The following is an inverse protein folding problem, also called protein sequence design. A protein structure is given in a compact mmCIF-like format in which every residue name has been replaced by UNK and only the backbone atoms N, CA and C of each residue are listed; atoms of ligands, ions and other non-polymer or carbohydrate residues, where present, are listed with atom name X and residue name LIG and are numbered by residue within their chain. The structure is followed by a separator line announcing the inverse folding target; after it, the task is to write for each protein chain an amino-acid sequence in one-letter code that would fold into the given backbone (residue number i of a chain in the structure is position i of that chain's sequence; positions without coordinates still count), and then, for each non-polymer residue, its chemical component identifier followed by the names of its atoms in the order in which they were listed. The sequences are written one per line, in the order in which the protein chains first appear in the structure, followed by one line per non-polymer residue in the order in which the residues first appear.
data_IF_487317748358
#
_entry.id   IF_487317748358
#
_cell.length_a   1.000
_cell.length_b   1.000
_cell.length_c   1.000
_cell.angle_alpha   90.00
_cell.angle_beta   90.00
_cell.angle_gamma   90.00
#
_symmetry.space_group_name_H-M   'P 1'
#
loop_
_entity.id
_entity.type
_entity.pdbx_description
1 polymer ?
#
# COMPACT_ATOMS: atom_id res chain seq x y z
N UNK A 1 12.72 0.61 -1.90
CA UNK A 1 11.38 -0.46 -2.51
C UNK A 1 12.16 -1.84 -1.47
N UNK A 2 11.01 -2.26 -1.02
CA UNK A 2 11.09 -3.82 -0.60
C UNK A 2 9.78 -4.78 -0.87
N UNK A 3 10.75 -5.51 -1.57
CA UNK A 3 9.59 -6.67 -2.28
C UNK A 3 9.40 -8.06 -1.15
N UNK A 4 8.38 -8.25 -0.34
CA UNK A 4 8.85 -9.39 -0.11
C UNK A 4 7.83 -10.97 -0.89
N UNK A 5 8.40 -11.32 -1.08
CA UNK A 5 7.49 -12.67 -1.92
C UNK A 5 7.56 -14.08 -1.08
N UNK A 6 6.71 -15.04 -1.27
CA UNK A 6 6.87 -16.11 -0.56
C UNK A 6 5.33 -17.38 -0.92
N UNK A 7 5.91 -18.41 -0.46
CA UNK A 7 4.44 -19.32 -1.05
C UNK A 7 3.47 -18.71 -0.17
N UNK A 8 1.52 -19.40 -0.64
CA UNK A 8 0.84 -19.44 0.32
C UNK A 8 1.15 -19.78 1.68
N UNK A 9 0.51 -19.01 2.57
CA UNK A 9 0.66 -19.51 3.81
C UNK A 9 1.92 -19.01 4.57
N UNK A 10 2.83 -18.26 3.91
CA UNK A 10 4.56 -18.28 4.72
C UNK A 10 3.96 -16.85 5.51
N UNK A 11 2.55 -16.34 5.73
CA UNK A 11 2.74 -15.28 6.77
C UNK A 11 2.53 -13.40 6.12
N UNK A 12 2.77 -13.73 4.54
CA UNK A 12 2.86 -12.28 3.99
C UNK A 12 2.00 -11.04 4.33
N UNK A 13 0.88 -11.30 4.48
CA UNK A 13 -0.64 -11.06 4.66
C UNK A 13 -0.85 -10.95 5.98
N UNK A 14 -0.38 -11.57 7.16
CA UNK A 14 -0.37 -11.80 8.33
C UNK A 14 1.07 -10.98 8.80
N UNK A 15 1.98 -10.45 7.92
CA UNK A 15 2.95 -9.46 8.61
C UNK A 15 2.24 -8.01 7.87
N UNK A 16 1.54 -7.88 6.73
CA UNK A 16 0.82 -6.51 6.60
C UNK A 16 -0.02 -5.84 6.98
N UNK A 17 -0.98 -6.79 8.10
CA UNK A 17 -1.73 -6.75 9.16
C UNK A 17 -1.02 -6.36 10.19
N UNK A 18 -0.21 -6.85 10.82
CA UNK A 18 0.44 -6.78 12.05
C UNK A 18 1.11 -5.32 11.92
N UNK A 19 1.65 -5.02 10.37
CA UNK A 19 2.49 -3.77 10.33
C UNK A 19 1.38 -2.40 10.75
N UNK A 20 0.35 -2.60 9.75
CA UNK A 20 -0.63 -1.48 9.98
C UNK A 20 -1.87 -1.60 11.38
N UNK A 21 -1.50 -2.54 12.53
CA UNK A 21 -2.11 -2.83 13.49
C UNK A 21 -3.11 -3.12 13.37
N UNK A 22 -3.56 -4.45 12.99
CA UNK A 22 -4.97 -4.68 12.78
C UNK A 22 -5.14 -5.63 14.02
N UNK A 23 -6.00 -5.38 14.76
CA UNK A 23 -6.38 -6.08 16.35
C UNK A 23 -7.03 -7.93 15.84
N UNK A 24 -7.11 -8.68 14.67
CA UNK A 24 -6.75 -9.68 14.64
C UNK A 24 -5.51 -10.22 14.88
N UNK A 25 -4.95 -9.90 15.08
CA UNK A 25 -3.05 -10.57 15.45
C UNK A 25 -2.48 -9.98 16.59
N UNK A 26 -1.76 -10.60 17.32
CA UNK A 26 -1.01 -10.26 18.57
C UNK A 26 -0.05 -10.33 18.62
N UNK A 27 0.91 -9.21 18.72
CA UNK A 27 2.31 -9.57 18.74
C UNK A 27 2.71 -10.45 20.50
N UNK A 28 3.00 -11.79 20.46
CA UNK A 28 3.41 -11.93 21.46
C UNK A 28 4.57 -11.60 22.17
N UNK A 29 5.79 -11.33 21.11
CA UNK A 29 7.28 -10.89 21.56
C UNK A 29 7.59 -10.18 20.27
N UNK A 30 8.83 -9.54 21.06
CA UNK A 30 9.63 -8.78 20.05
C UNK A 30 9.26 -7.20 19.97
N UNK A 31 9.75 -6.69 18.87
CA UNK A 31 9.70 -5.20 18.86
C UNK A 31 9.49 -4.99 17.05
N UNK A 32 8.19 -3.72 16.73
CA UNK A 32 8.66 -2.98 15.54
C UNK A 32 8.91 -1.97 15.90
N UNK A 33 10.07 -1.28 15.04
CA UNK A 33 10.10 -0.53 15.06
C UNK A 33 9.95 0.83 13.47
N UNK A 34 9.13 1.95 13.85
CA UNK A 34 8.96 2.74 12.46
C UNK A 34 9.40 4.30 13.27
N UNK A 35 10.58 5.10 12.21
CA UNK A 35 10.65 6.22 12.77
C UNK A 35 11.47 6.36 14.04
N UNK A 36 11.82 5.06 14.46
CA UNK A 36 12.41 4.91 15.97
C UNK A 36 11.77 4.87 16.86
N UNK A 37 10.16 4.91 16.86
CA UNK A 37 9.19 4.56 17.83
C UNK A 37 8.28 2.83 17.78
N UNK A 38 8.24 1.93 18.85
CA UNK A 38 8.08 0.81 19.09
C UNK A 38 6.21 1.14 18.50
N UNK A 39 6.08 0.29 17.94
CA UNK A 39 5.09 -0.06 17.03
C UNK A 39 3.37 -0.82 17.61
N UNK A 40 4.22 -1.77 17.97
CA UNK A 40 3.52 -2.97 18.89
C UNK A 40 2.14 -2.34 19.72
N UNK A 41 1.13 -2.66 19.73
CA UNK A 41 -0.11 -2.44 20.55
C UNK A 41 -0.33 -1.15 20.18
N UNK A 42 0.14 -0.41 19.27
CA UNK A 42 -0.91 1.09 19.07
C UNK A 42 -1.77 0.60 17.95
N UNK A 43 -2.76 1.27 17.75
CA UNK A 43 -4.23 1.19 17.19
C UNK A 43 -4.03 1.62 15.50
N UNK A 44 -4.78 1.13 14.49
CA UNK A 44 -4.46 1.13 13.35
C UNK A 44 -4.20 2.90 13.08
N UNK A 45 -5.36 3.66 13.73
CA UNK A 45 -5.35 4.98 13.39
C UNK A 45 -3.90 5.84 14.21
N UNK A 46 -3.39 5.09 14.94
CA UNK A 46 -2.30 5.78 15.30
C UNK A 46 -0.94 5.51 14.54
N UNK A 47 -1.11 4.06 13.78
CA UNK A 47 -0.08 3.89 13.01
C UNK A 47 -0.26 4.67 11.82
N UNK A 48 -1.99 4.81 11.33
CA UNK A 48 -2.17 5.46 10.11
C UNK A 48 -1.58 7.16 10.65
N UNK A 49 -2.05 7.19 12.12
CA UNK A 49 -1.05 9.06 12.13
C UNK A 49 0.26 9.44 11.74
N UNK A 50 1.03 7.74 12.10
CA UNK A 50 2.66 8.33 11.65
C UNK A 50 2.55 8.01 10.39
N UNK A 51 1.95 8.01 9.61
CA UNK A 51 2.39 7.53 8.01
C UNK A 51 2.35 6.48 7.65
N UNK A 52 1.96 5.38 8.34
CA UNK A 52 1.57 4.30 7.64
C UNK A 52 0.76 4.40 6.67
N UNK A 53 0.26 3.48 5.39
CA UNK A 53 -0.25 3.39 4.61
C UNK A 53 -0.61 1.89 4.30
N UNK A 54 -1.86 1.18 4.32
CA UNK A 54 -2.42 -0.33 3.79
C UNK A 54 -3.00 0.14 2.47
N UNK A 55 -2.23 -0.65 1.88
CA UNK A 55 -3.49 -1.22 0.46
C UNK A 55 -3.90 -2.47 0.98
N UNK A 56 -4.99 -2.75 0.96
CA UNK A 56 -5.65 -3.86 1.25
C UNK A 56 -5.65 -5.47 -0.45
N UNK A 57 -5.58 -6.42 0.31
CA UNK A 57 -5.90 -7.29 -0.55
C UNK A 57 -7.19 -7.24 -1.35
N UNK A 58 -8.05 -7.26 -0.36
CA UNK A 58 -9.78 -6.49 -0.79
C UNK A 58 -10.11 -5.27 -0.22
N UNK A 59 -10.27 -4.45 -1.29
CA UNK A 59 -10.36 -2.89 -0.60
C UNK A 59 -11.90 -2.65 -0.62
N UNK A 60 -12.47 -2.25 0.77
CA UNK A 60 -13.34 -1.87 1.37
C UNK A 60 -14.62 -1.05 0.59
N UNK A 61 -15.66 -1.40 0.77
CA UNK A 61 -16.63 -0.35 -0.24
C UNK A 61 -17.37 -0.10 1.21
N UNK A 62 -17.80 1.46 1.23
CA UNK A 62 -18.25 2.42 2.02
C UNK A 62 -19.18 3.20 1.11
N UNK A 63 -20.56 2.61 1.00
CA UNK A 63 -21.50 3.07 0.28
C UNK A 63 -21.96 4.52 1.19
N UNK A 64 -22.45 5.76 0.86
CA UNK A 64 -22.62 6.65 0.74
C UNK A 64 -21.73 7.96 1.53
N UNK A 65 -20.65 7.29 1.48
CA UNK A 65 -19.51 8.29 1.97
C UNK A 65 -18.78 8.75 0.62
N UNK A 66 -18.81 9.65 0.23
CA UNK A 66 -18.04 10.01 -1.09
C UNK A 66 -16.24 9.72 -1.32
N UNK A 67 -16.07 9.28 -2.16
CA UNK A 67 -14.45 9.18 -2.31
C UNK A 67 -14.09 11.27 -1.76
N UNK A 68 -14.49 12.30 -2.15
CA UNK A 68 -13.80 13.27 -2.03
C UNK A 68 -14.21 13.86 -0.12
N UNK A 69 -15.47 13.45 0.27
CA UNK A 69 -15.83 13.48 1.66
C UNK A 69 -14.73 12.70 2.39
N UNK A 70 -14.61 11.74 2.45
CA UNK A 70 -13.38 10.31 2.96
C UNK A 70 -11.94 11.12 3.03
N UNK A 71 -11.77 11.84 2.12
CA UNK A 71 -10.40 12.37 1.60
C UNK A 71 -10.02 13.67 2.21
N UNK A 72 -10.96 14.40 2.48
CA UNK A 72 -11.21 15.54 3.22
C UNK A 72 -10.57 15.03 4.72
N UNK A 73 -11.71 14.00 5.02
CA UNK A 73 -12.02 14.18 6.27
C UNK A 73 -10.33 13.26 6.98
N UNK A 74 -9.67 12.32 6.04
CA UNK A 74 -8.69 11.99 6.44
C UNK A 74 -7.58 13.09 6.41
N UNK A 75 -7.51 13.87 5.52
CA UNK A 75 -6.10 14.99 5.40
C UNK A 75 -6.64 15.80 6.34
N UNK A 76 -8.00 16.26 6.93
CA UNK A 76 -8.08 17.00 7.91
C UNK A 76 -7.56 16.56 9.59
N UNK A 77 -8.20 15.30 9.73
CA UNK A 77 -7.70 14.68 10.75
C UNK A 77 -5.81 14.86 11.22
N UNK A 78 -5.04 14.57 9.45
CA UNK A 78 -3.57 14.40 10.05
C UNK A 78 -2.97 15.70 9.99
N UNK A 79 -3.72 17.03 9.64
CA UNK A 79 -3.28 18.21 9.79
C UNK A 79 -3.47 18.21 11.31
N UNK A 80 -5.05 18.13 12.01
CA UNK A 80 -4.80 18.44 13.11
C UNK A 80 -4.00 17.41 14.25
N UNK A 81 -3.88 16.38 13.83
CA UNK A 81 -2.92 15.77 14.97
C UNK A 81 -1.24 16.20 14.54
N UNK A 82 -0.92 16.78 13.32
CA UNK A 82 0.04 17.34 13.16
C UNK A 82 0.67 19.01 13.31
N UNK A 83 -0.98 19.17 14.35
CA UNK A 83 -0.75 20.88 14.92
C UNK A 83 -0.73 21.52 13.43
N UNK A 84 -0.79 21.71 12.13
CA UNK A 84 -0.75 22.06 10.86
C UNK A 84 -1.83 22.79 10.86
N UNK A 85 -2.35 23.59 9.29
CA UNK A 85 -3.02 24.73 9.30
C UNK A 85 -3.76 23.76 8.50
N UNK A 86 -5.66 23.74 8.41
CA UNK A 86 -6.28 23.45 7.71
C UNK A 86 -5.99 23.30 6.26
N UNK A 87 -5.88 22.75 5.42
CA UNK A 87 -6.00 22.58 4.26
C UNK A 87 -6.68 22.94 2.98
N UNK A 88 -6.86 24.22 2.57
CA UNK A 88 -7.60 25.61 1.74
C UNK A 88 -8.23 24.51 0.54
N UNK A 89 -9.82 24.87 0.88
CA UNK A 89 -11.18 23.95 0.00
C UNK A 89 -10.57 24.18 -1.56
N UNK A 90 -10.00 25.40 -1.81
CA UNK A 90 -9.41 25.48 -3.23
C UNK A 90 -8.03 24.11 -3.83
N UNK A 91 -7.26 24.50 -2.75
CA UNK A 91 -6.28 23.64 -2.96
C UNK A 91 -6.36 21.91 -2.61
N UNK A 92 -6.92 21.77 -1.74
CA UNK A 92 -7.64 20.62 -2.38
C UNK A 92 -8.08 19.73 -3.04
N UNK A 93 -9.04 20.89 -3.71
CA UNK A 93 -9.78 19.82 -4.87
C UNK A 93 -9.03 20.33 -6.14
N UNK A 94 -7.84 21.20 -6.16
CA UNK A 94 -6.83 21.25 -7.27
C UNK A 94 -5.83 19.67 -6.86
N UNK A 95 -5.78 19.09 -5.76
CA UNK A 95 -4.96 18.03 -5.75
C UNK A 95 -5.75 17.24 -6.02
N UNK A 96 -6.74 16.50 -5.89
CA UNK A 96 -8.02 15.97 -6.16
C UNK A 96 -7.89 15.56 -7.31
N UNK A 97 -8.06 16.93 -8.64
CA UNK A 97 -8.38 16.80 -9.62
C UNK A 97 -7.01 16.02 -10.72
N UNK A 98 -5.69 16.86 -9.59
CA UNK A 98 -4.74 16.28 -10.71
C UNK A 98 -4.31 15.00 -10.63
N UNK A 99 -4.48 14.53 -9.13
CA UNK A 99 -4.76 13.05 -8.36
C UNK A 99 -5.48 12.25 -9.92
N UNK A 100 -6.29 12.59 -9.46
CA UNK A 100 -7.18 11.46 -10.67
C UNK A 100 -6.78 11.48 -12.46
N UNK A 101 -6.38 12.79 -12.92
CA UNK A 101 -5.88 12.78 -14.09
C UNK A 101 -4.46 12.04 -14.09
N UNK A 102 -3.37 11.99 -13.06
CA UNK A 102 -2.22 11.23 -13.30
C UNK A 102 -3.03 10.13 -13.48
N UNK A 103 -4.09 9.58 -12.63
CA UNK A 103 -3.77 8.04 -12.55
C UNK A 103 -5.08 7.81 -13.77
N UNK A 104 -4.96 8.62 -14.85
CA UNK A 104 -6.33 8.36 -15.79
C UNK A 104 -7.84 8.18 -14.97
N UNK A 105 -8.67 8.72 -13.48
CA UNK A 105 -9.48 8.14 -13.28
C UNK A 105 -10.84 9.52 -14.05
N UNK A 106 -11.52 9.57 -13.78
CA UNK A 106 -12.77 9.53 -13.82
C UNK A 106 -13.02 10.74 -13.22
N UNK A 107 -13.11 12.09 -13.48
CA UNK A 107 -13.56 12.87 -11.28
C UNK A 107 -14.63 12.81 -11.08
N UNK A 108 -16.01 11.92 -11.64
CA UNK A 108 -17.01 11.70 -11.48
C UNK A 108 -16.49 11.07 -10.15
N UNK A 109 -15.58 9.59 -9.88
CA UNK A 109 -15.24 9.03 -9.00
C UNK A 109 -15.37 9.98 -7.69
N UNK A 110 -14.84 10.87 -7.64
CA UNK A 110 -14.89 11.85 -6.86
C UNK A 110 -16.26 11.89 -5.96
N UNK A 111 -17.28 11.97 -6.44
CA UNK A 111 -18.69 12.36 -5.75
C UNK A 111 -19.57 10.44 -5.51
N UNK A 112 -18.89 9.90 -6.06
CA UNK A 112 -19.03 8.18 -5.36
C UNK A 112 -18.72 7.61 -4.36
N UNK A 113 -19.62 6.80 -3.82
CA UNK A 113 -19.04 5.91 -2.32
C UNK A 113 -18.14 5.24 -2.99
N UNK A 114 -17.23 5.31 -1.65
CA UNK A 114 -15.74 4.47 -1.55
C UNK A 114 -15.88 2.98 -2.02
N UNK A 115 -15.09 2.60 -3.37
CA UNK A 115 -15.21 1.65 -4.00
C UNK A 115 -16.97 1.23 -4.15
N UNK A 116 -17.72 1.80 -4.18
CA UNK A 116 -19.33 1.35 -4.50
C UNK A 116 -19.59 1.26 -5.86
N UNK A 117 -19.68 -0.27 -6.25
CA UNK A 117 -19.73 -0.71 -7.85
C UNK A 117 -18.40 -0.81 -8.37
N UNK A 118 -17.19 -0.31 -8.15
CA UNK A 118 -16.22 -0.26 -8.67
C UNK A 118 -15.36 -1.82 -9.19
N UNK A 119 -14.93 -1.61 -10.04
CA UNK A 119 -14.75 -3.41 -10.50
C UNK A 119 -13.45 -3.28 -9.91
N UNK A 120 -12.98 -4.60 -9.88
CA UNK A 120 -11.10 -4.98 -8.80
C UNK A 120 -10.33 -4.13 -9.25
N UNK A 121 -10.52 -3.47 -10.52
CA UNK A 121 -8.96 -2.77 -10.83
C UNK A 121 -9.26 -1.60 -10.79
N UNK A 122 -10.57 -1.31 -10.74
CA UNK A 122 -11.13 0.55 -10.37
C UNK A 122 -10.26 0.71 -8.88
N UNK A 123 -11.25 -0.50 -7.37
CA UNK A 123 -11.05 -0.75 -6.26
C UNK A 123 -9.44 -0.19 -6.15
N UNK A 124 -8.05 -1.06 -7.07
CA UNK A 124 -6.94 -1.18 -6.65
C UNK A 124 -6.83 0.55 -7.33
N UNK A 125 -7.10 1.07 -8.51
CA UNK A 125 -6.34 2.41 -8.69
C UNK A 125 -7.39 3.31 -7.67
N UNK A 126 -8.03 3.32 -6.98
CA UNK A 126 -8.41 4.13 -5.86
C UNK A 126 -7.60 4.39 -4.73
N UNK A 127 -7.14 2.67 -4.69
CA UNK A 127 -6.43 2.98 -3.21
C UNK A 127 -4.64 3.16 -3.51
N UNK A 128 -4.50 3.85 -5.18
CA UNK A 128 -3.46 4.44 -4.90
C UNK A 128 -3.93 5.39 -5.20
N UNK A 129 -5.02 6.13 -5.84
CA UNK A 129 -5.64 7.61 -5.51
C UNK A 129 -5.24 8.03 -4.40
N UNK A 130 -5.85 7.27 -2.97
CA UNK A 130 -6.03 7.50 -1.85
C UNK A 130 -4.18 7.86 -1.34
N UNK A 131 -3.74 6.79 -1.92
CA UNK A 131 -1.91 7.11 -0.90
C UNK A 131 -1.53 8.07 -1.80
N UNK A 132 -1.58 8.10 -2.84
CA UNK A 132 -0.95 9.41 -3.52
C UNK A 132 -1.52 11.22 -2.94
N UNK A 133 -2.92 10.85 -2.58
CA UNK A 133 -3.42 11.89 -1.78
C UNK A 133 -2.88 12.39 -0.07
N UNK A 134 -2.64 11.23 0.77
CA UNK A 134 -2.57 10.93 1.68
C UNK A 134 -0.64 10.98 1.71
N UNK A 135 0.05 10.79 0.60
CA UNK A 135 1.35 10.91 0.69
C UNK A 135 2.32 10.58 1.88
N UNK A 136 1.88 9.10 1.85
CA UNK A 136 2.48 8.52 3.54
C UNK A 136 3.70 8.31 3.64
N UNK A 137 4.90 8.31 4.45
CA UNK A 137 5.78 7.67 4.70
C UNK A 137 6.24 6.42 4.69
N UNK A 138 5.33 5.57 4.77
CA UNK A 138 5.63 3.92 4.24
C UNK A 138 4.14 3.42 3.69
N UNK A 139 4.15 2.94 3.26
CA UNK A 139 3.23 2.17 1.97
C UNK A 139 3.40 0.55 1.86
N UNK A 140 2.61 -0.13 2.71
CA UNK A 140 2.35 -1.64 2.55
C UNK A 140 1.62 -2.22 1.06
N UNK A 141 1.89 -2.51 0.23
CA UNK A 141 0.69 -2.58 -0.87
C UNK A 141 0.95 -4.51 -0.51
N UNK A 142 -0.53 -4.82 -0.60
CA UNK A 142 -0.08 -6.14 -0.14
C UNK A 142 -1.50 -6.95 -1.32
N UNK A 143 -0.69 -7.59 -2.50
CA UNK A 143 -1.00 -7.85 -3.40
C UNK A 143 -1.95 -7.07 -4.58
N UNK A 144 -1.32 -6.08 -4.55
CA UNK A 144 -1.70 -4.70 -5.19
C UNK A 144 -1.83 -5.26 -7.11
N UNK A 145 -1.32 -5.96 -7.14
CA UNK A 145 -1.34 -6.11 -8.69
C UNK A 145 -2.08 -7.97 -9.11
N UNK A 146 -2.78 -8.53 -8.10
CA UNK A 146 -3.88 -9.26 -7.96
C UNK A 146 -5.18 -9.16 -8.97
N UNK A 147 -5.39 -9.54 -10.09
CA UNK A 147 -6.55 -9.60 -10.69
C UNK A 147 -6.40 -8.58 -11.64
N UNK A 148 -5.35 -7.51 -11.55
CA UNK A 148 -5.37 -6.64 -12.56
C UNK A 148 -4.35 -7.07 -14.24
N UNK A 149 -5.44 -6.21 -14.97
CA UNK A 149 -4.91 -6.25 -16.36
C UNK A 149 -3.87 -5.24 -16.43
N UNK A 150 -2.73 -5.48 -18.03
CA UNK A 150 -1.51 -4.81 -18.39
C UNK A 150 -1.67 -3.45 -18.18
N UNK A 151 -2.93 -2.76 -18.16
CA UNK A 151 -2.88 -1.37 -18.59
C UNK A 151 -3.05 -0.68 -16.83
N UNK A 152 -4.46 -1.64 -16.00
CA UNK A 152 -4.33 -1.50 -14.91
C UNK A 152 -2.89 -1.46 -13.95
N UNK A 153 -2.65 -2.32 -14.38
CA UNK A 153 -1.01 -3.01 -13.53
C UNK A 153 0.15 -1.52 -13.86
N UNK A 154 0.13 -1.35 -14.96
CA UNK A 154 0.52 0.02 -15.69
C UNK A 154 0.67 1.15 -14.59
N UNK A 155 -0.55 1.42 -14.42
CA UNK A 155 -1.41 2.90 -13.53
C UNK A 155 -1.13 2.45 -12.48
N UNK A 156 -1.57 1.41 -12.42
CA UNK A 156 -0.94 1.27 -10.73
C UNK A 156 0.20 1.51 -10.01
N UNK A 157 1.63 1.28 -11.15
CA UNK A 157 2.62 1.00 -10.89
C UNK A 157 3.46 2.45 -11.20
N UNK A 158 2.62 2.76 -11.78
CA UNK A 158 3.03 4.80 -12.15
C UNK A 158 3.05 5.09 -10.70
N UNK A 159 1.66 5.12 -10.38
CA UNK A 159 0.95 6.00 -8.83
C UNK A 159 2.31 5.76 -7.80
N UNK A 160 2.45 4.35 -8.08
CA UNK A 160 3.84 4.14 -7.04
C UNK A 160 4.82 4.64 -6.60
N UNK A 161 5.30 4.78 -8.81
CA UNK A 161 6.78 5.43 -8.80
C UNK A 161 6.15 7.23 -8.67
N UNK A 162 5.29 7.81 -8.91
CA UNK A 162 4.96 9.01 -8.64
C UNK A 162 5.41 9.21 -7.09
N UNK A 163 5.34 8.40 -6.44
CA UNK A 163 5.56 9.07 -4.67
C UNK A 163 6.82 8.34 -4.57
N UNK A 164 7.67 7.80 -4.99
CA UNK A 164 8.74 6.75 -4.99
C UNK A 164 10.28 8.51 -4.86
N UNK A 165 10.97 8.14 -3.44
CA UNK A 165 11.18 9.08 -3.01
C UNK A 165 12.43 8.74 -1.97
N UNK A 166 13.50 9.66 -1.68
CA UNK A 166 14.23 9.34 -0.55
C UNK A 166 13.21 9.61 1.20
N UNK A 167 11.92 9.66 0.93
CA UNK A 167 11.44 10.31 2.08
C UNK A 167 10.07 9.20 2.37
N UNK A 168 9.99 8.22 1.14
CA UNK A 168 8.65 7.49 1.17
C UNK A 168 9.42 5.76 1.04
N UNK A 169 8.76 5.30 1.61
CA UNK A 169 9.23 3.98 1.30
C UNK A 169 8.13 3.13 1.73
N UNK A 170 8.15 2.05 0.56
CA UNK A 170 7.62 0.50 0.10
C UNK A 170 7.63 -0.25 1.01
N UNK A 171 6.97 -1.43 0.93
CA UNK A 171 6.19 -2.86 0.89
C UNK A 171 5.47 -3.23 -0.10
N UNK A 172 6.12 -3.88 -0.84
CA UNK A 172 5.42 -4.63 -1.77
C UNK A 172 4.91 -6.16 -1.44
N UNK A 173 4.36 -6.82 -1.50
CA UNK A 173 3.76 -7.89 -1.16
C UNK A 173 3.22 -8.80 -2.63
N UNK A 174 4.03 -9.28 -3.13
CA UNK A 174 3.55 -10.07 -4.28
C UNK A 174 3.68 -11.65 -4.46
N UNK A 175 3.12 -12.19 -5.24
CA UNK A 175 3.70 -13.87 -5.65
C UNK A 175 4.11 -13.39 -6.93
N UNK A 176 3.90 -12.17 -7.78
CA UNK A 176 4.20 -12.40 -9.08
C UNK A 176 5.52 -11.32 -9.60
N UNK A 177 6.57 -11.13 -9.94
CA UNK A 177 7.10 -10.59 -10.47
C UNK A 177 6.79 -9.56 -11.52
N UNK A 178 5.36 -9.38 -11.79
CA UNK A 178 5.08 -8.59 -13.07
C UNK A 178 4.82 -7.48 -12.55
N UNK A 179 4.64 -6.61 -11.41
CA UNK A 179 4.30 -5.79 -10.67
C UNK A 179 5.99 -5.42 -10.32
N UNK A 180 6.96 -6.45 -10.80
CA UNK A 180 8.37 -5.60 -10.07
C UNK A 180 8.98 -5.16 -11.46
N UNK A 181 8.75 -5.74 -12.79
CA UNK A 181 8.92 -5.21 -13.51
C UNK A 181 8.91 -3.65 -13.95
N UNK A 182 7.82 -3.00 -13.21
CA UNK A 182 7.72 -2.17 -13.53
C UNK A 182 7.83 -1.02 -12.26
N UNK A 183 7.20 -1.75 -11.15
CA UNK A 183 8.34 -1.11 -9.54
C UNK A 183 9.67 -1.48 -9.14
N UNK A 184 10.68 -1.65 -9.93
CA UNK A 184 11.97 -2.43 -9.43
C UNK A 184 12.64 -2.13 -7.85
N UNK A 185 12.22 -3.24 -7.14
CA UNK A 185 12.25 -2.97 -5.67
C UNK A 185 13.79 -2.79 -5.28
N UNK A 186 14.33 -2.55 -4.55
CA UNK A 186 15.58 -2.26 -4.17
C UNK A 186 16.37 -3.68 -3.19
N UNK A 187 15.44 -4.04 -2.95
CA UNK A 187 15.68 -5.07 -1.95
C UNK A 187 14.42 -6.40 -2.12
N UNK A 188 15.03 -7.92 -2.58
CA UNK A 188 13.47 -8.52 -2.39
C UNK A 188 13.74 -9.58 -1.04
N UNK A 189 13.13 -9.89 -0.61
CA UNK A 189 12.85 -10.66 0.88
C UNK A 189 11.99 -12.35 0.24
N UNK A 190 12.68 -12.94 0.79
CA UNK A 190 11.45 -14.24 0.78
C UNK A 190 11.20 -14.82 2.23
N UNK A 191 9.41 -14.84 2.05
CA UNK A 191 9.23 -15.45 3.47
C UNK A 191 8.46 -16.82 3.33
N UNK A 192 8.95 -17.76 4.21
CA UNK A 192 8.57 -18.96 4.29
C UNK A 192 8.67 -19.40 5.90
N UNK A 193 7.07 -19.95 6.19
CA UNK A 193 6.93 -20.08 7.85
C UNK A 193 7.21 -18.94 8.46
N UNK A 194 6.75 -17.51 8.68
CA UNK A 194 6.93 -16.60 9.16
C UNK A 194 8.47 -16.11 9.12
N UNK A 195 9.42 -16.65 8.37
CA UNK A 195 10.70 -16.21 8.86
C UNK A 195 10.98 -15.71 7.42
N UNK A 196 11.81 -14.85 6.96
CA UNK A 196 12.83 -14.01 6.06
C UNK A 196 14.05 -15.06 6.02
N UNK A 197 13.31 -16.30 5.10
CA UNK A 197 14.84 -17.19 4.54
C UNK A 197 15.72 -16.68 3.69
N UNK A 198 15.56 -16.12 2.86
CA UNK A 198 16.45 -14.82 1.53
C UNK A 198 16.14 -13.47 1.31
N UNK A 199 17.31 -12.77 1.46
CA UNK A 199 17.66 -11.30 0.79
C UNK A 199 18.33 -11.49 -0.47
N UNK A 200 17.62 -10.41 -0.97
CA UNK A 200 18.57 -10.04 -2.31
C UNK A 200 18.06 -8.93 -2.90
N UNK A 201 18.81 -8.20 -4.09
CA UNK A 201 18.74 -7.55 -4.98
C UNK A 201 17.35 -7.82 -6.10
N UNK A 202 16.76 -6.87 -6.88
CA UNK A 202 16.08 -7.33 -7.94
C UNK A 202 16.02 -8.85 -9.27
N UNK A 203 17.06 -9.10 -8.77
CA UNK A 203 17.54 -10.53 -9.06
C UNK A 203 16.96 -11.46 -8.58
N UNK A 204 17.03 -11.50 -7.61
CA UNK A 204 16.08 -12.76 -6.75
C UNK A 204 15.31 -12.89 -7.50
N UNK A 205 14.04 -12.07 -7.53
CA UNK A 205 12.69 -12.23 -7.96
C UNK A 205 12.94 -12.85 -8.89
N UNK A 206 13.49 -12.36 -10.15
CA UNK A 206 13.94 -13.19 -11.61
C UNK A 206 13.90 -14.86 -11.47
N UNK A 207 15.23 -14.65 -10.66
CA UNK A 207 15.76 -16.11 -10.14
C UNK A 207 14.58 -17.21 -9.66
N UNK A 208 13.51 -16.43 -8.80
CA UNK A 208 12.29 -17.13 -8.08
C UNK A 208 11.26 -17.79 -9.25
N UNK A 209 10.60 -16.87 -10.12
CA UNK A 209 10.44 -17.20 -11.48
C UNK A 209 10.55 -18.18 -12.15
N UNK A 210 11.85 -18.26 -12.30
CA UNK A 210 12.55 -19.28 -13.14
C UNK A 210 12.85 -20.63 -12.39
N UNK A 211 12.65 -20.30 -11.15
CA UNK A 211 13.53 -22.15 -10.55
C UNK A 211 12.31 -22.08 -9.08
N UNK A 212 11.32 -21.31 -8.78
CA UNK A 212 9.99 -21.64 -8.03
C UNK A 212 10.97 -21.45 -6.55
N UNK A 213 10.01 -21.58 -6.11
CA UNK A 213 10.13 -21.57 -4.25
C UNK A 213 11.33 -22.98 -3.76
N UNK A 214 10.86 -24.05 -4.21
CA UNK A 214 10.89 -25.05 -4.01
C UNK A 214 12.68 -25.29 -3.77
N UNK A 215 13.79 -24.72 -4.59
CA UNK A 215 15.35 -24.50 -4.92
C UNK A 215 15.38 -23.72 -3.98
N UNK A 216 14.51 -22.60 -3.28
CA UNK A 216 15.04 -21.58 -2.20
C UNK A 216 15.03 -22.10 -0.89
N UNK A 217 13.55 -22.40 -0.51
CA UNK A 217 12.68 -23.12 0.63
C UNK A 217 13.37 -24.95 0.93
N UNK A 218 14.31 -24.96 1.57
CA UNK A 218 14.50 -26.50 1.75
C UNK A 218 14.34 -26.41 3.33
#
# INVERSE_FOLDING_TARGET
VHAIMGPNGSGKSTLASVLAGKEEHEVVSGSIKFLNENIVGLSPEEIAHLGVFLSFQYPVEIPGVSLMTFMKACLDQRQEKLKQPAIPASDFIKKMRATCKSLNIDPDWLSRGINDGFSGGEKKRNEIFQMLMLNPKLSILDETDSGLDIDALKIVSSGINMLRSSSNSFIIITHYERILNYVVPDYVHILSDGQIVQSGGPELAKKLEETGYSEIIK
#
